data_IF_576253731674
#
_entry.id   IF_576253731674
#
_cell.length_a   1.000
_cell.length_b   1.000
_cell.length_c   1.000
_cell.angle_alpha   90.00
_cell.angle_beta   90.00
_cell.angle_gamma   90.00
#
_symmetry.space_group_name_H-M   'P 1'
#
loop_
_entity.id
_entity.type
_entity.pdbx_description
1 polymer ?
#
# COMPACT_ATOMS: atom_id res chain seq x y z
N UNK A 1 -15.67 -11.14 1.89
CA UNK A 1 -15.58 -10.74 0.52
C UNK A 1 -15.48 -9.05 0.54
N UNK A 2 -15.51 -7.87 1.45
CA UNK A 2 -15.81 -6.67 1.40
C UNK A 2 -14.87 -6.02 1.41
N UNK A 3 -13.44 -6.25 1.96
CA UNK A 3 -12.45 -5.60 2.39
C UNK A 3 -11.37 -5.53 0.71
N UNK A 4 -11.65 -6.57 0.34
CA UNK A 4 -10.57 -6.74 -0.99
C UNK A 4 -10.89 -4.91 -2.11
N UNK A 5 -12.74 -4.98 -2.74
CA UNK A 5 -12.96 -5.04 -3.12
C UNK A 5 -12.97 -2.87 -2.93
N UNK A 6 -12.72 -2.61 -1.32
CA UNK A 6 -12.39 -0.95 -0.68
C UNK A 6 -11.00 -0.99 -1.35
N UNK A 7 -10.18 -2.00 -1.12
CA UNK A 7 -8.50 -1.94 -1.81
C UNK A 7 -8.47 -1.65 -3.04
N UNK A 8 -9.50 -2.25 -4.06
CA UNK A 8 -9.28 -2.20 -5.34
C UNK A 8 -9.84 -0.52 -5.61
N UNK A 9 -10.51 0.26 -4.95
CA UNK A 9 -11.31 1.05 -5.19
C UNK A 9 -10.23 2.25 -4.86
N UNK A 10 -9.59 2.38 -3.79
CA UNK A 10 -8.22 3.20 -3.41
C UNK A 10 -7.04 3.03 -4.85
N UNK A 11 -6.83 1.57 -5.09
CA UNK A 11 -6.37 1.58 -5.66
C UNK A 11 -6.24 2.42 -7.32
N UNK A 12 -7.35 2.33 -7.86
CA UNK A 12 -7.93 2.49 -9.00
C UNK A 12 -7.83 4.36 -8.58
N UNK A 13 -7.98 5.21 -7.60
CA UNK A 13 -7.23 6.40 -7.17
C UNK A 13 -6.02 6.47 -7.39
N UNK A 14 -5.53 5.40 -6.94
CA UNK A 14 -3.90 5.34 -6.67
C UNK A 14 -3.21 5.61 -8.40
N UNK A 15 -3.38 4.89 -8.88
CA UNK A 15 -3.82 4.23 -10.26
C UNK A 15 -3.82 5.55 -11.49
N UNK A 16 -4.88 6.48 -11.18
CA UNK A 16 -5.55 7.58 -11.79
C UNK A 16 -4.37 8.97 -11.58
N UNK A 17 -4.00 8.64 -10.26
CA UNK A 17 -2.85 9.98 -10.33
C UNK A 17 -2.03 9.59 -10.25
N UNK A 18 -1.50 8.89 -10.49
CA UNK A 18 0.14 8.11 -10.43
C UNK A 18 0.08 8.28 -12.48
N UNK A 19 -0.87 8.34 -13.49
CA UNK A 19 -1.16 8.07 -14.28
C UNK A 19 -1.14 10.07 -15.33
N UNK A 20 -1.63 10.84 -13.93
CA UNK A 20 -1.97 11.64 -14.07
C UNK A 20 -0.97 12.76 -14.42
N UNK A 21 -0.20 13.59 -15.20
CA UNK A 21 1.04 14.75 -15.77
C UNK A 21 1.00 15.87 -14.95
N UNK A 22 -0.33 15.71 -14.10
CA UNK A 22 -0.42 17.01 -13.11
C UNK A 22 0.55 16.88 -11.71
N UNK A 23 1.68 16.63 -11.86
CA UNK A 23 2.67 16.80 -10.89
C UNK A 23 2.74 16.52 -9.38
N UNK A 24 1.56 15.39 -9.36
CA UNK A 24 0.99 15.00 -7.98
C UNK A 24 2.61 14.53 -7.52
N UNK A 25 2.85 15.79 -6.54
CA UNK A 25 4.04 15.31 -5.90
C UNK A 25 3.95 14.03 -4.98
N UNK A 26 5.08 13.47 -4.88
CA UNK A 26 5.34 12.01 -4.26
C UNK A 26 4.90 12.03 -2.86
N UNK A 27 4.79 12.96 -2.40
CA UNK A 27 4.00 13.01 -1.10
C UNK A 27 2.10 13.06 -1.11
N UNK A 28 1.74 13.67 -2.20
CA UNK A 28 0.67 14.06 -2.41
C UNK A 28 0.08 12.50 -2.38
N UNK A 29 0.68 11.46 -3.18
CA UNK A 29 0.15 10.27 -3.33
C UNK A 29 0.51 9.17 -1.94
N UNK A 30 1.73 9.82 -1.75
CA UNK A 30 1.94 9.26 -0.49
C UNK A 30 1.36 9.21 0.88
N UNK A 31 0.07 10.36 0.84
CA UNK A 31 -0.99 11.03 1.99
C UNK A 31 -1.71 9.71 1.82
N UNK A 32 -2.54 10.25 0.29
CA UNK A 32 -3.54 9.31 0.05
C UNK A 32 -3.10 7.52 0.46
N UNK A 33 -2.45 7.47 0.05
CA UNK A 33 -1.89 5.56 0.29
C UNK A 33 -1.52 5.47 1.93
N UNK A 34 -1.40 6.09 2.72
CA UNK A 34 -1.42 6.05 4.61
C UNK A 34 -2.75 6.49 4.70
N UNK A 35 -3.30 7.11 4.32
CA UNK A 35 -5.05 7.38 4.53
C UNK A 35 -5.70 6.50 4.08
N UNK A 36 -5.61 6.17 3.25
CA UNK A 36 -7.05 4.93 2.46
C UNK A 36 -6.85 3.44 2.40
N UNK A 37 -5.27 3.22 2.34
CA UNK A 37 -4.71 1.91 2.40
C UNK A 37 -4.23 1.40 3.84
N UNK A 38 -3.07 2.35 3.94
CA UNK A 38 -2.39 2.06 5.37
C UNK A 38 -3.28 2.03 6.56
N UNK A 39 -4.32 3.03 6.76
CA UNK A 39 -5.04 2.76 7.98
C UNK A 39 -5.99 2.05 8.23
N UNK A 40 -6.14 1.53 7.14
CA UNK A 40 -7.19 -0.24 6.95
C UNK A 40 -6.64 -1.07 7.30
N UNK A 41 -5.49 -1.05 6.60
CA UNK A 41 -4.02 -2.47 7.52
C UNK A 41 -4.20 -2.21 8.74
N UNK A 42 -3.55 -1.10 9.08
CA UNK A 42 -3.61 -0.86 10.56
C UNK A 42 -4.74 -0.89 11.22
N UNK A 43 -5.80 -0.41 11.34
CA UNK A 43 -6.92 -0.72 12.00
C UNK A 43 -8.11 -2.08 12.24
N UNK A 44 -7.38 -2.51 10.68
CA UNK A 44 -8.06 -3.67 10.27
C UNK A 44 -7.09 -5.04 10.68
N UNK A 45 -5.40 -4.63 11.37
CA UNK A 45 -4.99 -5.18 12.07
C UNK A 45 -5.75 -5.13 13.52
N UNK A 46 -5.54 -3.94 13.98
CA UNK A 46 -6.00 -4.07 15.70
C UNK A 46 -7.44 -4.17 16.05
N UNK A 47 -8.19 -4.16 15.37
CA UNK A 47 -9.69 -4.22 15.41
C UNK A 47 -10.46 -6.13 15.57
N UNK A 48 -9.40 -6.66 14.47
CA UNK A 48 -9.77 -7.93 14.18
C UNK A 48 -8.86 -9.10 15.52
N UNK A 49 -7.72 -8.03 16.52
CA UNK A 49 -7.40 -8.92 17.15
C UNK A 49 -5.78 -9.94 16.78
N UNK A 50 -5.08 -9.66 16.05
CA UNK A 50 -3.37 -10.00 14.84
C UNK A 50 -4.84 -10.41 13.87
N UNK A 51 -5.42 -9.16 12.70
CA UNK A 51 -5.77 -10.13 11.81
C UNK A 51 -5.20 -11.64 11.40
N UNK A 52 -5.91 -12.05 10.79
CA UNK A 52 -5.50 -13.46 10.46
C UNK A 52 -4.82 -13.21 9.09
N UNK A 53 -3.26 -14.36 9.68
CA UNK A 53 -2.28 -14.50 8.73
C UNK A 53 -2.53 -14.46 7.26
N UNK A 54 -3.33 -15.07 6.85
CA UNK A 54 -4.65 -15.60 5.64
C UNK A 54 -5.04 -13.84 4.83
N UNK A 55 -5.64 -12.73 5.98
CA UNK A 55 -5.54 -11.31 5.85
C UNK A 55 -4.75 -10.71 5.41
N UNK A 56 -3.72 -10.38 6.11
CA UNK A 56 -2.18 -10.00 6.13
C UNK A 56 -1.23 -10.30 4.69
N UNK A 57 -1.17 -11.86 4.87
CA UNK A 57 -0.85 -12.16 3.10
C UNK A 57 -1.42 -11.90 1.89
N UNK A 58 -2.84 -11.61 1.77
CA UNK A 58 -3.54 -10.59 1.15
C UNK A 58 -3.28 -9.46 0.84
N UNK A 59 -2.97 -8.58 1.91
CA UNK A 59 -2.39 -7.60 2.28
C UNK A 59 -1.21 -6.74 1.29
N UNK A 60 -0.08 -7.81 1.46
CA UNK A 60 1.14 -7.70 0.80
C UNK A 60 1.17 -7.22 -0.30
N UNK A 61 0.39 -8.07 -1.20
CA UNK A 61 0.80 -8.07 -2.56
C UNK A 61 -0.29 -6.33 -3.08
N UNK A 62 -0.53 -6.47 -2.54
CA UNK A 62 -1.46 -4.54 -2.72
C UNK A 62 -0.67 -3.65 -2.05
N UNK A 63 0.16 -3.44 -1.13
CA UNK A 63 0.90 -2.68 -0.79
C UNK A 63 2.32 -2.80 -1.63
N UNK A 64 3.01 -3.73 -1.87
CA UNK A 64 3.95 -3.83 -2.99
C UNK A 64 3.28 -3.20 -4.25
N UNK A 65 2.04 -3.40 -4.74
CA UNK A 65 1.54 -2.76 -6.00
C UNK A 65 1.67 -1.64 -5.95
N UNK A 66 0.69 -0.79 -4.84
CA UNK A 66 0.88 0.80 -4.43
C UNK A 66 2.22 1.06 -4.74
N UNK A 67 3.59 0.89 -4.11
CA UNK A 67 4.63 0.96 -4.07
C UNK A 67 5.33 1.20 -5.65
N UNK A 68 5.27 0.02 -6.30
CA UNK A 68 5.60 0.29 -7.41
C UNK A 68 5.00 1.32 -8.18
N UNK A 69 3.54 1.42 -8.10
CA UNK A 69 2.87 2.48 -8.79
C UNK A 69 3.62 3.88 -8.40
N UNK A 70 3.62 4.16 -7.13
CA UNK A 70 4.48 5.38 -6.32
C UNK A 70 5.96 5.25 -7.13
N UNK A 71 6.74 4.22 -7.19
CA UNK A 71 8.14 4.53 -7.95
C UNK A 71 8.44 4.59 -9.35
N UNK A 72 7.23 4.33 -9.96
CA UNK A 72 6.96 3.57 -11.22
C UNK A 72 8.36 2.61 -11.54
N UNK A 73 8.20 1.95 -10.44
CA UNK A 73 9.58 0.42 -10.93
C UNK A 73 8.90 -0.57 -11.30
N UNK A 74 9.53 -1.31 -12.35
CA UNK A 74 9.47 -2.26 -13.37
C UNK A 74 8.44 -3.53 -11.82
N UNK A 75 7.69 -4.27 -12.72
CA UNK A 75 6.89 -5.37 -11.85
C UNK A 75 7.78 -6.02 -11.08
N UNK A 76 9.00 -6.74 -12.03
CA UNK A 76 10.27 -7.61 -11.71
C UNK A 76 11.06 -6.77 -10.75
N UNK A 77 10.74 -5.52 -10.44
CA UNK A 77 11.83 -5.13 -9.08
C UNK A 77 11.89 -5.65 -7.91
N UNK A 78 12.92 -5.66 -7.33
CA UNK A 78 13.04 -6.35 -5.58
C UNK A 78 12.17 -5.28 -4.60
N UNK A 79 11.59 -6.25 -4.13
CA UNK A 79 10.77 -5.54 -3.23
C UNK A 79 11.41 -4.92 -2.02
N UNK A 80 12.28 -5.45 -1.75
CA UNK A 80 13.13 -4.57 -0.64
C UNK A 80 13.68 -2.90 -0.96
N UNK A 81 14.02 -3.06 -2.59
CA UNK A 81 14.37 -1.86 -2.97
C UNK A 81 13.38 -0.65 -3.10
N UNK A 82 12.14 -1.19 -3.51
CA UNK A 82 10.91 -0.25 -2.74
C UNK A 82 10.77 0.40 -1.53
N UNK A 83 10.74 -0.50 -0.82
CA UNK A 83 10.65 -0.13 0.52
C UNK A 83 11.69 0.86 0.96
N UNK A 84 13.14 0.79 0.57
CA UNK A 84 14.15 2.15 0.87
C UNK A 84 13.73 3.46 0.06
N UNK A 85 13.48 3.13 -1.62
CA UNK A 85 12.98 4.52 -2.62
C UNK A 85 12.21 5.12 -1.51
N UNK A 86 11.04 4.13 -1.43
CA UNK A 86 9.69 4.75 -0.53
C UNK A 86 9.67 5.54 0.66
N UNK A 87 10.85 5.10 1.36
CA UNK A 87 10.93 5.14 3.04
C UNK A 87 9.59 4.59 3.72
N UNK A 88 9.09 3.46 3.21
CA UNK A 88 7.99 2.69 4.02
C UNK A 88 8.65 1.43 3.87
N UNK A 89 8.73 0.70 5.89
CA UNK A 89 9.13 0.05 5.94
C UNK A 89 7.99 -1.48 5.56
N UNK A 90 8.31 -2.50 5.73
CA UNK A 90 7.29 -3.90 5.36
C UNK A 90 6.61 -3.64 6.61
N UNK A 91 5.07 -4.46 5.89
CA UNK A 91 3.91 -4.13 7.15
C UNK A 91 4.29 -5.22 7.67
N UNK A 92 5.10 -6.53 8.01
CA UNK A 92 5.34 -7.20 9.36
C UNK A 92 6.29 -6.38 9.99
N UNK A 93 7.33 -5.76 9.80
CA UNK A 93 8.09 -4.98 10.74
C UNK A 93 7.16 -3.79 11.41
N UNK A 94 6.20 -3.21 10.32
CA UNK A 94 4.89 -2.02 11.02
C UNK A 94 3.95 -2.94 11.90
N UNK A 95 4.07 -4.31 12.45
CA UNK A 95 2.96 -4.34 12.96
C UNK A 95 3.82 -5.76 14.24
N UNK A 96 5.10 -6.08 14.61
CA UNK A 96 5.81 -6.19 15.37
C UNK A 96 6.62 -5.24 16.49
N UNK A 97 6.85 -4.01 15.99
CA UNK A 97 7.12 -2.43 16.97
C UNK A 97 5.80 -2.60 17.79
#
# INVERSE_FOLDING_TARGET
>A
MRLRKKFDKALNILKVLSNTSWGASRTSFLRVYRASILFKMDYGCVIHGSARQSVLKKLGPIHHFALRLFSGAFRTSPVESLYVECCEPSLDYRHTS
#
